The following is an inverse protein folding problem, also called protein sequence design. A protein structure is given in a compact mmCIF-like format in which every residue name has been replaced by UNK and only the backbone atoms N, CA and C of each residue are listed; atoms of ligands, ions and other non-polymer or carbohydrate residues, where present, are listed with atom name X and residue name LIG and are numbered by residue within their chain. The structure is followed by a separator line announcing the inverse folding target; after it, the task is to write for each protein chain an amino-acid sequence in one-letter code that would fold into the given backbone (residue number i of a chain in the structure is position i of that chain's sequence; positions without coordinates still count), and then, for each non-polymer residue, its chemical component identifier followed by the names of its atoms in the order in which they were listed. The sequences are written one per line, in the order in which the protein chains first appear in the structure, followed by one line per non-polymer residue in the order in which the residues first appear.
data_IF_593050760154
#
_entry.id   IF_593050760154
#
_cell.length_a   1.000
_cell.length_b   1.000
_cell.length_c   1.000
_cell.angle_alpha   90.00
_cell.angle_beta   90.00
_cell.angle_gamma   90.00
#
_symmetry.space_group_name_H-M   'P 1'
#
loop_
_entity.id
_entity.type
_entity.pdbx_description
1 polymer ?
#
# COMPACT_ATOMS: atom_id res chain seq x y z
N UNK A 1 -26.16 -13.86 9.78
CA UNK A 1 -25.22 -14.29 10.19
C UNK A 1 -23.97 -14.66 9.41
N UNK A 2 -23.15 -14.17 9.11
CA UNK A 2 -21.70 -14.43 8.32
C UNK A 2 -21.27 -15.67 8.60
N UNK A 3 -21.04 -16.99 8.37
CA UNK A 3 -20.33 -18.01 8.80
C UNK A 3 -19.17 -18.25 8.13
N UNK A 4 -18.04 -18.37 8.81
CA UNK A 4 -16.74 -18.49 7.90
C UNK A 4 -16.58 -20.37 8.02
N UNK A 5 -17.34 -21.00 8.44
CA UNK A 5 -17.22 -22.54 7.93
C UNK A 5 -17.01 -22.79 6.48
N UNK A 6 -16.25 -23.53 6.34
CA UNK A 6 -15.61 -23.83 5.20
C UNK A 6 -14.95 -22.62 3.99
N UNK A 7 -14.41 -22.01 5.12
CA UNK A 7 -13.98 -20.69 4.76
C UNK A 7 -12.15 -20.95 5.11
N UNK A 8 -11.11 -20.39 4.06
CA UNK A 8 -9.81 -20.22 4.60
C UNK A 8 -9.60 -18.96 4.71
N UNK A 9 -8.70 -18.37 5.44
CA UNK A 9 -8.16 -17.20 6.04
C UNK A 9 -6.67 -17.21 5.31
N UNK A 10 -6.76 -16.16 4.49
CA UNK A 10 -5.07 -15.85 4.25
C UNK A 10 -4.65 -14.62 4.93
N UNK A 11 -3.62 -14.68 5.74
CA UNK A 11 -3.12 -13.35 6.18
C UNK A 11 -2.28 -13.01 4.65
N UNK A 12 -2.47 -11.61 4.15
CA UNK A 12 -1.77 -11.09 3.33
C UNK A 12 -0.89 -10.05 4.15
N UNK A 13 -0.27 -9.72 5.04
CA UNK A 13 0.47 -9.21 5.68
C UNK A 13 2.07 -9.70 6.04
N UNK A 14 3.48 -9.48 5.86
CA UNK A 14 4.59 -9.64 6.41
C UNK A 14 4.25 -9.31 8.29
N UNK A 15 5.16 -10.13 8.49
CA UNK A 15 5.43 -10.00 10.05
C UNK A 15 6.08 -9.06 10.44
N UNK A 16 6.34 -7.47 11.29
CA UNK A 16 7.19 -7.05 11.38
C UNK A 16 7.65 -7.44 12.96
N UNK A 17 9.05 -7.27 12.53
CA UNK A 17 9.93 -7.20 14.19
C UNK A 17 10.27 -6.02 14.77
N UNK A 18 9.52 -5.57 15.68
CA UNK A 18 9.42 -4.54 16.71
C UNK A 18 10.98 -4.10 16.94
N UNK A 19 11.81 -3.13 17.02
CA UNK A 19 12.58 -2.52 17.41
C UNK A 19 12.50 -2.59 19.36
N UNK A 20 13.18 -3.33 19.94
CA UNK A 20 13.70 -3.41 21.78
C UNK A 20 14.59 -3.05 22.21
N UNK A 21 14.46 -2.10 23.23
CA UNK A 21 15.48 -1.59 23.89
C UNK A 21 15.10 -2.29 25.47
N UNK A 22 16.17 -3.18 25.31
CA UNK A 22 16.94 -4.26 26.60
C UNK A 22 16.86 -2.62 28.30
N UNK A 23 16.77 -3.63 28.67
CA UNK A 23 17.13 -2.73 30.07
C UNK A 23 18.84 -2.87 30.58
N UNK A 24 19.53 -3.44 29.87
CA UNK A 24 20.96 -3.43 30.24
C UNK A 24 21.23 -1.89 28.86
N UNK A 25 20.49 -1.37 27.99
CA UNK A 25 20.94 -0.48 27.62
C UNK A 25 21.07 -0.77 25.96
N UNK A 26 20.94 -2.49 25.73
CA UNK A 26 20.97 -2.51 24.84
C UNK A 26 20.24 -2.36 23.46
N UNK A 27 19.96 -2.52 22.29
CA UNK A 27 18.99 -2.38 21.45
C UNK A 27 19.06 -3.07 20.23
N UNK A 28 18.35 -4.38 20.64
CA UNK A 28 17.91 -5.44 19.32
C UNK A 28 16.53 -4.66 17.92
N UNK A 29 17.52 -4.75 16.94
CA UNK A 29 16.79 -4.11 16.06
C UNK A 29 16.31 -4.72 15.59
N UNK A 30 15.01 -4.14 14.73
CA UNK A 30 13.83 -4.83 14.17
C UNK A 30 14.10 -5.08 12.74
N UNK A 31 13.17 -5.72 12.24
CA UNK A 31 12.62 -5.63 10.76
C UNK A 31 12.75 -4.61 9.43
N UNK A 32 13.50 -4.11 9.24
CA UNK A 32 13.52 -3.51 8.11
C UNK A 32 11.94 -3.74 6.65
N UNK A 33 11.03 -2.80 6.76
CA UNK A 33 10.40 -3.48 5.32
C UNK A 33 10.83 -3.26 3.98
N UNK A 34 9.99 -4.25 3.10
CA UNK A 34 10.24 -4.55 1.43
C UNK A 34 10.75 -3.16 1.07
N UNK A 35 10.77 -1.95 1.69
CA UNK A 35 11.25 -0.69 0.94
C UNK A 35 12.30 -0.30 1.39
N UNK A 36 12.66 -0.42 2.89
CA UNK A 36 13.92 -0.35 3.75
C UNK A 36 13.12 1.07 4.50
N UNK A 37 11.78 0.98 4.96
CA UNK A 37 11.69 1.99 6.00
C UNK A 37 12.11 1.24 7.49
N UNK A 38 12.70 2.25 7.68
CA UNK A 38 12.97 1.61 9.12
C UNK A 38 12.55 1.95 10.55
N UNK A 39 12.50 1.09 11.56
CA UNK A 39 11.97 2.10 12.68
C UNK A 39 13.05 3.44 13.07
N UNK A 40 12.93 4.46 12.86
CA UNK A 40 13.04 5.55 13.06
C UNK A 40 13.85 5.59 14.62
N UNK A 41 14.92 6.29 14.13
CA UNK A 41 16.08 6.32 15.13
C UNK A 41 15.74 7.79 15.63
N UNK A 42 16.23 8.47 16.59
CA UNK A 42 16.11 9.42 17.35
C UNK A 42 17.31 10.60 16.44
N UNK A 43 18.10 9.94 16.02
CA UNK A 43 19.44 10.89 14.71
C UNK A 43 18.63 10.56 13.16
N UNK A 44 17.50 9.55 12.89
CA UNK A 44 17.07 9.83 11.62
C UNK A 44 16.56 11.17 11.92
N UNK A 45 15.25 11.88 13.11
CA UNK A 45 14.89 12.81 13.13
C UNK A 45 15.86 14.15 13.42
N UNK A 46 16.69 13.75 13.49
CA UNK A 46 17.47 14.57 13.84
C UNK A 46 18.36 15.43 12.37
N UNK A 47 19.05 14.02 11.42
CA UNK A 47 19.40 14.66 10.42
C UNK A 47 18.08 15.16 9.31
N UNK A 48 17.15 15.05 9.14
CA UNK A 48 16.01 15.35 8.37
C UNK A 48 15.63 16.79 8.79
N UNK A 49 16.17 17.89 9.32
CA UNK A 49 16.58 18.75 9.91
C UNK A 49 14.76 19.75 10.19
N UNK A 50 14.21 18.52 10.83
CA UNK A 50 12.84 19.28 10.94
C UNK A 50 11.73 19.21 9.89
N UNK A 51 12.47 19.33 8.51
CA UNK A 51 11.73 19.27 7.24
C UNK A 51 11.18 17.65 7.01
N UNK A 52 10.14 17.15 7.66
CA UNK A 52 9.47 15.50 8.22
C UNK A 52 8.88 15.45 6.84
N UNK A 53 8.88 15.99 5.90
CA UNK A 53 7.80 15.88 4.66
C UNK A 53 7.25 14.44 4.41
N UNK A 54 8.20 13.65 4.13
CA UNK A 54 7.20 12.27 4.74
C UNK A 54 6.82 11.93 6.09
N UNK A 55 7.51 12.35 6.74
CA UNK A 55 7.20 11.87 8.24
C UNK A 55 6.02 12.65 8.95
N UNK A 56 5.66 13.91 8.99
CA UNK A 56 4.66 14.65 9.30
C UNK A 56 2.97 14.23 9.37
N UNK A 57 2.54 13.53 7.94
CA UNK A 57 1.21 13.00 7.65
C UNK A 57 1.25 11.18 8.03
N UNK A 58 2.87 10.76 8.58
CA UNK A 58 2.82 9.54 8.84
C UNK A 58 2.98 9.08 10.37
N UNK A 59 3.53 10.26 11.09
CA UNK A 59 3.94 9.70 12.83
C UNK A 59 2.52 9.43 13.34
N UNK A 60 2.79 8.31 13.96
CA UNK A 60 1.69 8.21 15.33
C UNK A 60 2.11 8.39 16.40
N UNK A 61 1.92 9.62 16.75
CA UNK A 61 2.31 9.94 18.34
C UNK A 61 3.48 9.78 18.49
N UNK A 62 4.53 10.88 19.50
CA UNK A 62 5.23 10.62 20.42
C UNK A 62 4.72 10.08 21.64
N UNK A 63 5.24 9.34 22.24
CA UNK A 63 4.94 8.40 23.27
C UNK A 63 5.72 9.59 24.51
N UNK A 64 5.13 10.77 25.15
CA UNK A 64 5.78 11.65 25.64
C UNK A 64 6.71 11.36 26.79
N UNK A 65 7.37 10.67 27.33
CA UNK A 65 8.56 10.31 27.58
C UNK A 65 9.48 9.10 27.42
N UNK A 66 9.95 8.67 26.01
CA UNK A 66 10.53 8.01 25.70
C UNK A 66 11.02 8.50 24.38
N UNK A 67 12.10 8.40 24.21
CA UNK A 67 13.20 8.80 22.93
C UNK A 67 13.01 7.50 22.04
N UNK A 68 11.30 7.24 21.68
CA UNK A 68 10.80 6.73 20.43
C UNK A 68 10.74 7.56 19.29
N UNK A 69 11.48 7.20 18.49
CA UNK A 69 11.03 8.23 16.89
C UNK A 69 9.85 7.76 16.43
N UNK A 70 9.24 8.59 15.42
CA UNK A 70 8.12 8.29 15.54
C UNK A 70 7.84 7.13 14.51
N UNK A 71 6.90 6.33 14.48
CA UNK A 71 6.34 5.14 13.51
C UNK A 71 5.77 5.82 12.20
N UNK A 72 6.54 5.66 10.92
CA UNK A 72 5.88 5.39 9.82
C UNK A 72 4.56 5.20 9.31
N UNK A 73 3.76 5.60 8.92
CA UNK A 73 2.45 5.31 8.48
C UNK A 73 2.89 4.25 7.11
N UNK A 74 3.73 4.52 6.69
CA UNK A 74 4.19 3.31 5.35
C UNK A 74 5.14 2.38 5.92
N UNK A 75 5.25 2.23 7.10
CA UNK A 75 5.79 0.67 7.72
C UNK A 75 5.20 -0.62 7.50
N UNK A 76 5.59 -1.08 6.73
CA UNK A 76 5.00 -2.77 6.47
C UNK A 76 3.95 -2.73 5.73
N UNK A 77 2.87 -3.30 5.89
CA UNK A 77 1.43 -3.14 5.10
C UNK A 77 0.49 -2.42 5.32
N UNK A 78 0.23 -1.05 4.85
CA UNK A 78 -0.23 -0.15 5.17
C UNK A 78 -1.36 0.00 3.76
N UNK A 79 -2.36 1.29 3.92
CA UNK A 79 -3.25 1.99 3.01
C UNK A 79 -2.19 3.43 3.25
N UNK A 80 -2.52 3.65 1.70
CA UNK A 80 -2.36 5.06 1.26
C UNK A 80 -3.22 5.52 0.30
N UNK A 81 -4.19 7.21 1.01
CA UNK A 81 -5.02 7.48 -0.06
C UNK A 81 -4.42 9.08 0.06
N UNK A 82 -4.36 9.59 -0.84
CA UNK A 82 -4.58 10.93 -1.67
C UNK A 82 -4.08 12.27 -1.11
N UNK A 83 -4.26 12.79 0.36
CA UNK A 83 -4.59 13.66 0.96
C UNK A 83 -2.86 14.11 1.05
N UNK A 84 -2.02 14.59 0.83
CA UNK A 84 -0.75 14.66 1.01
C UNK A 84 -0.93 16.49 1.56
N UNK A 85 -0.26 16.57 2.74
CA UNK A 85 -0.31 17.30 3.36
C UNK A 85 0.98 18.85 2.87
N UNK A 86 1.86 18.08 2.03
CA UNK A 86 2.48 19.23 1.53
C UNK A 86 2.23 19.56 0.18
N UNK A 87 1.99 20.63 -0.32
CA UNK A 87 1.52 21.42 -1.08
C UNK A 87 2.58 21.44 -2.81
N UNK A 88 3.40 20.02 -2.54
CA UNK A 88 4.23 19.62 -3.49
C UNK A 88 3.32 19.21 -5.07
N UNK A 89 2.50 18.48 -4.32
CA UNK A 89 1.69 18.17 -5.85
C UNK A 89 0.98 18.95 -6.75
N UNK A 90 1.66 19.44 -7.43
CA UNK A 90 0.49 20.68 -8.18
C UNK A 90 -0.17 19.72 -9.27
N UNK A 91 -1.55 20.59 -9.50
CA UNK A 91 -2.53 19.50 -10.22
C UNK A 91 -3.52 18.98 -9.89
N UNK A 92 -3.57 18.82 -8.34
CA UNK A 92 -4.29 17.52 -8.00
C UNK A 92 -5.67 18.01 -8.25
N UNK A 93 -6.53 16.73 -8.63
CA UNK A 93 -7.73 16.80 -8.80
C UNK A 93 -8.74 17.85 -7.70
N UNK A 94 -9.66 18.17 -7.82
CA UNK A 94 -10.38 18.99 -6.57
C UNK A 94 -11.57 17.93 -5.95
N UNK A 95 -11.11 17.56 -5.00
CA UNK A 95 -11.81 16.52 -3.89
C UNK A 95 -11.49 15.46 -4.04
N UNK A 96 -10.04 15.06 -3.77
CA UNK A 96 -9.51 14.11 -3.30
C UNK A 96 -9.73 14.37 -1.84
N UNK A 97 -9.57 12.88 -1.16
CA UNK A 97 -10.35 12.49 -0.26
C UNK A 97 -9.17 12.22 0.72
N UNK A 98 -9.03 12.36 2.03
CA UNK A 98 -7.92 11.29 3.01
C UNK A 98 -8.62 10.02 3.02
N UNK A 99 -7.59 9.24 3.91
CA UNK A 99 -7.97 7.94 4.14
C UNK A 99 -9.55 7.72 5.21
N UNK A 100 -9.74 8.84 6.20
CA UNK A 100 -10.97 8.94 6.95
C UNK A 100 -12.05 9.30 6.45
N UNK A 101 -12.14 10.12 4.71
CA UNK A 101 -13.06 10.54 4.08
C UNK A 101 -13.34 9.26 3.38
N UNK A 102 -13.49 8.40 2.79
CA UNK A 102 -13.91 7.22 1.78
C UNK A 102 -14.94 6.57 2.62
N UNK A 103 -15.90 5.93 2.64
CA UNK A 103 -16.72 5.00 2.68
C UNK A 103 -16.01 4.26 3.42
N UNK A 104 -16.33 3.23 4.96
CA UNK A 104 -15.52 2.33 5.54
C UNK A 104 -15.67 1.44 4.06
N UNK A 105 -16.69 0.54 3.33
CA UNK A 105 -16.94 -0.28 2.52
C UNK A 105 -15.93 -0.32 1.07
N UNK A 106 -15.41 0.73 1.05
CA UNK A 106 -13.99 0.90 -0.11
C UNK A 106 -13.17 -0.20 0.64
N UNK A 107 -12.71 -0.99 1.74
CA UNK A 107 -11.97 -1.28 2.01
C UNK A 107 -12.25 -2.76 2.67
N UNK A 108 -13.08 -3.46 1.79
CA UNK A 108 -13.05 -4.83 1.98
C UNK A 108 -14.48 -4.76 0.93
N UNK A 109 -14.14 -6.33 0.18
CA UNK A 109 -15.39 -6.74 -0.97
C UNK A 109 -14.37 -7.77 -1.63
N UNK A 110 -15.13 -8.00 -2.70
CA UNK A 110 -14.71 -9.33 -3.55
C UNK A 110 -13.62 -8.27 -4.69
N UNK A 111 -12.42 -9.10 -4.75
CA UNK A 111 -11.18 -8.81 -5.16
C UNK A 111 -11.00 -10.07 -6.11
N UNK A 112 -10.60 -9.02 -7.44
CA UNK A 112 -9.64 -9.88 -8.45
C UNK A 112 -8.20 -9.99 -8.08
N UNK A 113 -7.58 -11.60 -8.08
CA UNK A 113 -6.60 -11.88 -8.04
C UNK A 113 -6.13 -12.19 -9.54
N UNK A 114 -4.56 -10.92 -9.39
CA UNK A 114 -3.89 -10.90 -10.67
C UNK A 114 -2.39 -11.46 -10.76
N UNK A 115 -2.34 -12.91 -11.04
CA UNK A 115 -1.04 -13.47 -11.22
C UNK A 115 -0.70 -13.09 -12.08
N UNK A 116 0.53 -12.79 -12.50
CA UNK A 116 1.34 -11.73 -13.49
C UNK A 116 2.88 -12.24 -14.00
N UNK A 117 2.55 -13.52 -13.86
CA UNK A 117 3.92 -14.32 -14.01
C UNK A 117 4.16 -14.74 -15.34
N UNK A 118 3.12 -14.10 -15.94
CA UNK A 118 3.79 -14.60 -17.56
C UNK A 118 4.24 -13.11 -18.08
N UNK A 119 4.19 -11.75 -17.80
CA UNK A 119 4.43 -10.60 -17.70
C UNK A 119 5.91 -10.26 -17.42
N UNK A 120 6.50 -11.00 -17.00
CA UNK A 120 8.28 -11.25 -16.86
C UNK A 120 9.11 -9.45 -16.97
N UNK A 121 9.19 -9.12 -16.78
CA UNK A 121 10.03 -7.38 -17.15
C UNK A 121 9.80 -6.75 -18.11
N UNK A 122 7.82 -6.41 -17.99
CA UNK A 122 7.57 -6.10 -19.10
C UNK A 122 6.44 -5.26 -18.60
N UNK A 123 5.87 -4.08 -18.85
CA UNK A 123 4.60 -3.25 -19.11
C UNK A 123 3.62 -4.51 -18.41
N UNK A 124 2.59 -3.91 -17.53
CA UNK A 124 1.36 -4.49 -17.35
C UNK A 124 0.65 -3.42 -17.96
N UNK A 125 0.05 -4.27 -19.25
CA UNK A 125 -1.32 -3.98 -19.64
C UNK A 125 -2.60 -4.46 -19.34
N UNK A 126 -3.66 -3.60 -19.69
CA UNK A 126 -5.19 -3.74 -19.92
C UNK A 126 -5.39 -5.37 -20.32
N UNK A 127 -4.80 -5.89 -21.24
CA UNK A 127 -5.43 -7.19 -21.54
C UNK A 127 -4.48 -8.14 -20.37
N UNK A 128 -3.84 -7.87 -20.21
CA UNK A 128 -3.32 -9.14 -18.71
C UNK A 128 -4.24 -8.82 -17.55
N UNK A 129 -5.09 -8.00 -17.49
CA UNK A 129 -6.08 -8.14 -16.24
C UNK A 129 -7.26 -8.20 -16.59
N UNK A 130 -7.66 -9.03 -18.18
CA UNK A 130 -9.13 -8.97 -18.82
C UNK A 130 -10.16 -9.72 -17.56
N UNK A 131 -9.68 -10.37 -16.50
CA UNK A 131 -10.65 -10.98 -15.43
C UNK A 131 -11.34 -9.95 -14.55
N UNK A 132 -10.19 -8.32 -14.24
CA UNK A 132 -10.69 -7.60 -13.71
C UNK A 132 -12.20 -6.88 -13.93
N UNK A 133 -13.13 -6.60 -13.40
CA UNK A 133 -14.30 -6.26 -13.59
C UNK A 133 -14.37 -4.41 -12.81
N UNK A 134 -15.51 -3.80 -13.60
CA UNK A 134 -16.10 -2.99 -12.89
C UNK A 134 -16.19 -2.99 -11.40
N UNK A 135 -15.63 -1.53 -10.80
CA UNK A 135 -15.34 -1.71 -9.25
C UNK A 135 -15.20 -2.84 -8.24
N UNK A 136 -14.71 -3.85 -8.65
CA UNK A 136 -13.34 -4.36 -8.67
C UNK A 136 -12.36 -3.91 -7.25
N UNK A 137 -12.29 -4.86 -6.34
CA UNK A 137 -10.42 -4.76 -5.84
C UNK A 137 -9.79 -5.96 -6.18
N UNK A 138 -8.66 -4.79 -7.14
CA UNK A 138 -7.65 -5.37 -7.51
C UNK A 138 -6.39 -6.19 -7.05
N UNK A 139 -6.23 -7.20 -6.79
CA UNK A 139 -4.94 -7.46 -6.14
C UNK A 139 -3.40 -8.06 -7.18
N UNK A 140 -2.76 -7.30 -7.64
CA UNK A 140 -2.06 -7.84 -8.49
C UNK A 140 -0.37 -7.86 -7.77
N UNK A 141 -0.14 -9.66 -8.10
CA UNK A 141 1.48 -10.23 -8.04
C UNK A 141 2.00 -10.91 -8.90
N UNK A 142 2.90 -11.12 -8.64
CA UNK A 142 3.84 -12.27 -9.57
C UNK A 142 5.21 -12.87 -8.87
N UNK A 143 5.53 -13.83 -9.27
CA UNK A 143 6.70 -14.84 -8.78
C UNK A 143 8.02 -14.08 -8.90
N UNK A 144 8.18 -12.70 -9.62
CA UNK A 144 9.54 -12.23 -10.13
C UNK A 144 9.81 -11.07 -8.98
N UNK A 145 11.06 -10.81 -9.05
CA UNK A 145 12.10 -9.90 -8.16
C UNK A 145 12.58 -8.93 -9.04
N UNK A 146 12.67 -8.04 -8.37
CA UNK A 146 14.24 -7.09 -8.96
C UNK A 146 13.80 -6.71 -10.61
N UNK A 147 14.76 -6.60 -11.57
CA UNK A 147 14.35 -6.44 -12.83
C UNK A 147 13.36 -6.91 -13.94
N UNK A 148 12.90 -8.31 -12.92
CA UNK A 148 12.24 -9.05 -13.45
C UNK A 148 10.90 -8.81 -13.46
N UNK A 149 10.42 -8.04 -12.23
CA UNK A 149 9.10 -7.53 -11.91
C UNK A 149 8.31 -6.99 -12.90
N UNK A 150 7.07 -7.59 -13.58
CA UNK A 150 6.01 -7.01 -14.02
C UNK A 150 5.72 -5.15 -13.79
N UNK A 151 5.95 -4.51 -14.61
CA UNK A 151 5.59 -2.88 -13.97
C UNK A 151 4.48 -2.31 -14.44
N UNK A 152 3.40 -1.79 -13.51
CA UNK A 152 2.24 -1.13 -13.00
C UNK A 152 2.50 0.34 -13.84
N UNK A 153 2.22 0.63 -15.28
CA UNK A 153 2.29 1.70 -15.98
C UNK A 153 1.15 2.61 -15.52
N UNK A 154 1.34 4.09 -15.56
CA UNK A 154 0.49 4.96 -15.63
C UNK A 154 -0.83 4.63 -16.65
N UNK A 155 -0.57 4.51 -17.63
CA UNK A 155 -1.50 4.27 -18.78
C UNK A 155 -2.93 3.16 -17.94
N UNK A 156 -2.44 1.93 -17.57
CA UNK A 156 -2.83 1.18 -17.11
C UNK A 156 -3.43 1.28 -15.61
N UNK A 157 -2.58 1.94 -15.05
CA UNK A 157 -3.20 2.65 -13.64
C UNK A 157 -4.69 3.47 -14.14
N UNK A 158 -4.29 4.82 -14.69
CA UNK A 158 -5.69 5.42 -15.62
C UNK A 158 -6.73 4.22 -15.60
N UNK A 159 -6.61 3.32 -16.54
CA UNK A 159 -7.57 2.17 -17.56
C UNK A 159 -8.34 1.76 -15.93
N UNK A 160 -7.53 1.21 -15.04
CA UNK A 160 -8.01 0.82 -13.82
C UNK A 160 -8.77 1.41 -13.34
N UNK A 161 -8.33 2.47 -13.06
CA UNK A 161 -9.33 4.18 -12.22
C UNK A 161 -10.44 4.38 -13.06
N UNK A 162 -9.92 4.56 -14.25
CA UNK A 162 -11.65 5.66 -15.23
C UNK A 162 -12.26 4.65 -15.72
N UNK A 163 -11.95 3.43 -16.36
CA UNK A 163 -12.70 2.62 -17.13
C UNK A 163 -12.95 1.73 -16.28
N UNK A 164 -12.56 0.99 -15.38
CA UNK A 164 -12.96 -0.28 -14.32
C UNK A 164 -13.04 0.23 -13.26
N UNK A 165 -12.71 1.74 -12.69
CA UNK A 165 -13.86 2.19 -11.56
C UNK A 165 -12.68 1.55 -10.44
N UNK A 166 -12.08 0.70 -10.40
CA UNK A 166 -11.97 -0.11 -9.17
C UNK A 166 -11.77 0.40 -7.77
N UNK A 167 -12.54 -0.10 -6.94
CA UNK A 167 -12.25 0.18 -5.65
C UNK A 167 -10.92 0.64 -4.95
N UNK A 168 -10.31 -0.40 -4.71
CA UNK A 168 -9.09 -0.14 -4.23
C UNK A 168 -7.81 -1.60 -5.11
N UNK A 169 -6.66 -0.86 -4.88
CA UNK A 169 -5.65 -1.49 -5.65
C UNK A 169 -4.82 -2.44 -4.34
N UNK A 170 -4.62 -3.17 -4.45
CA UNK A 170 -3.25 -3.97 -3.66
C UNK A 170 -2.53 -4.67 -4.36
N UNK A 171 -0.96 -4.47 -3.90
CA UNK A 171 -0.02 -4.73 -4.47
C UNK A 171 0.89 -5.58 -3.49
N UNK A 172 1.34 -6.44 -4.56
CA UNK A 172 2.06 -7.40 -3.79
C UNK A 172 3.73 -7.67 -4.17
N UNK A 173 4.24 -7.48 -2.79
CA UNK A 173 5.69 -7.38 -2.92
C UNK A 173 6.39 -8.53 -2.03
N UNK A 174 7.81 -8.82 -2.67
CA UNK A 174 8.47 -8.54 -3.94
C UNK A 174 7.40 -9.09 -5.10
N UNK A 175 7.23 -8.50 -6.16
CA UNK A 175 6.63 -9.42 -7.17
C UNK A 175 5.82 -8.15 -8.56
N UNK A 176 5.46 -7.09 -7.87
CA UNK A 176 5.22 -5.84 -8.77
C UNK A 176 5.68 -4.44 -8.65
N UNK A 177 6.65 -3.96 -9.84
CA UNK A 177 7.45 -2.73 -9.79
C UNK A 177 6.43 -1.30 -10.30
N UNK A 178 6.54 -0.56 -10.40
CA UNK A 178 5.73 0.85 -10.39
C UNK A 178 6.55 1.70 -11.50
N UNK A 179 5.58 2.38 -12.08
CA UNK A 179 5.96 3.61 -12.79
C UNK A 179 6.57 4.34 -12.25
N UNK A 180 7.63 5.20 -11.81
CA UNK A 180 8.06 6.07 -10.91
C UNK A 180 9.39 6.93 -11.97
N UNK A 181 9.51 8.15 -11.18
CA UNK A 181 10.49 9.25 -11.92
C UNK A 181 10.68 9.99 -10.90
N UNK A 182 11.14 9.75 -9.54
CA UNK A 182 11.38 10.73 -8.69
C UNK A 182 12.37 11.89 -8.91
N UNK A 183 13.34 11.61 -9.95
CA UNK A 183 14.28 12.58 -10.01
C UNK A 183 13.30 13.71 -11.24
N UNK A 184 12.04 13.28 -11.77
CA UNK A 184 11.52 13.86 -13.02
C UNK A 184 10.34 14.96 -11.91
N UNK A 185 10.07 15.65 -12.87
CA UNK A 185 9.10 17.14 -12.40
C UNK A 185 7.83 16.56 -11.96
N UNK A 186 7.20 17.25 -10.86
CA UNK A 186 5.99 16.96 -10.56
C UNK A 186 5.13 17.21 -11.93
N UNK A 187 3.48 16.69 -12.47
CA UNK A 187 3.24 15.71 -11.36
C UNK A 187 3.01 14.58 -12.45
N UNK A 188 4.43 14.18 -13.01
CA UNK A 188 4.51 13.05 -13.68
C UNK A 188 6.11 12.77 -13.37
N UNK A 189 5.98 12.56 -11.87
CA UNK A 189 7.21 12.11 -11.01
C UNK A 189 6.67 10.47 -10.32
N UNK A 190 5.43 10.26 -10.40
CA UNK A 190 4.57 8.97 -9.76
C UNK A 190 3.15 8.89 -10.58
N UNK A 191 3.14 8.16 -12.00
CA UNK A 191 1.79 8.50 -12.41
C UNK A 191 0.89 7.34 -12.06
N UNK A 192 1.52 6.02 -11.47
CA UNK A 192 0.48 5.37 -11.37
C UNK A 192 -0.26 5.89 -9.58
N UNK A 193 0.46 6.44 -8.78
CA UNK A 193 -0.11 6.90 -7.69
C UNK A 193 -1.03 7.96 -8.17
N UNK A 194 -0.56 8.47 -8.93
CA UNK A 194 -1.46 9.60 -9.42
C UNK A 194 -2.89 9.26 -9.73
N UNK A 195 -2.92 8.21 -10.58
CA UNK A 195 -3.85 7.50 -11.59
C UNK A 195 -4.86 7.03 -10.76
N UNK A 196 -4.21 6.56 -9.06
CA UNK A 196 -5.35 6.01 -7.55
C UNK A 196 -5.46 7.24 -7.12
N UNK A 197 -4.62 7.46 -6.62
CA UNK A 197 -5.33 8.63 -5.41
C UNK A 197 -6.11 10.05 -5.79
N UNK A 198 -5.70 10.31 -7.12
CA UNK A 198 -6.39 11.62 -8.16
C UNK A 198 -7.97 11.12 -8.25
N UNK A 199 -8.61 9.78 -8.12
CA UNK A 199 -9.92 8.94 -8.32
C UNK A 199 -9.86 8.68 -6.93
N UNK A 200 -9.29 8.92 -5.99
CA UNK A 200 -10.01 8.67 -4.46
C UNK A 200 -9.80 6.91 -4.64
N UNK A 201 -8.77 6.12 -5.44
CA UNK A 201 -8.84 4.43 -5.03
C UNK A 201 -7.78 4.37 -3.89
N UNK A 202 -7.50 4.20 -2.79
CA UNK A 202 -6.89 3.64 -2.24
C UNK A 202 -6.02 2.47 -2.88
N UNK A 203 -4.64 2.54 -2.32
CA UNK A 203 -3.56 1.52 -2.43
C UNK A 203 -2.98 1.08 -1.23
N UNK A 204 -3.18 -0.30 -1.20
CA UNK A 204 -2.32 -1.28 -0.09
C UNK A 204 -1.49 -2.11 -0.26
N UNK A 205 -0.02 -1.45 0.05
CA UNK A 205 1.15 -2.16 0.01
C UNK A 205 1.88 -2.16 0.72
N UNK A 206 2.94 -2.72 1.42
CA UNK A 206 3.17 -3.99 0.81
C UNK A 206 2.24 -5.23 0.94
N UNK A 207 1.92 -6.23 0.48
CA UNK A 207 0.72 -7.19 0.42
C UNK A 207 2.12 -8.41 0.16
N UNK A 208 2.23 -9.31 1.34
CA UNK A 208 2.77 -10.69 1.07
C UNK A 208 1.35 -11.85 0.58
N UNK A 209 1.88 -13.46 0.05
CA UNK A 209 0.99 -14.23 0.19
C UNK A 209 -0.04 -14.04 -0.63
N UNK A 210 0.17 -12.98 -1.50
CA UNK A 210 -1.14 -13.17 -3.00
C UNK A 210 -1.23 -14.31 -3.74
N UNK A 211 0.24 -14.97 -4.22
CA UNK A 211 0.30 -16.04 -4.68
C UNK A 211 0.17 -17.21 -4.01
N UNK A 212 0.07 -17.69 -2.69
CA UNK A 212 -0.77 -18.38 -2.35
C UNK A 212 -2.47 -18.98 -2.60
N UNK A 213 -3.40 -17.80 -2.87
CA UNK A 213 -4.38 -17.82 -3.02
C UNK A 213 -4.91 -18.46 -4.13
N UNK A 214 -6.01 -19.50 -4.23
CA UNK A 214 -6.06 -20.51 -5.13
C UNK A 214 -7.48 -20.57 -5.86
N UNK A 215 -8.02 -19.26 -5.79
CA UNK A 215 -9.50 -18.44 -6.32
C UNK A 215 -8.76 -17.09 -6.72
N UNK A 216 -9.31 -16.66 -7.89
CA UNK A 216 -9.18 -15.71 -8.67
C UNK A 216 -9.92 -14.74 -8.21
N UNK A 217 -10.51 -14.86 -7.26
CA UNK A 217 -11.68 -14.43 -6.56
C UNK A 217 -12.10 -14.55 -5.22
N UNK A 218 -11.55 -13.73 -4.32
CA UNK A 218 -11.78 -13.76 -2.91
C UNK A 218 -12.33 -13.08 -2.26
N UNK A 219 -13.25 -12.93 -0.87
CA UNK A 219 -13.38 -11.47 -0.12
C UNK A 219 -12.09 -11.50 1.13
N UNK A 220 -11.52 -10.04 0.21
CA UNK A 220 -10.81 -9.20 0.87
C UNK A 220 -11.17 -8.24 1.80
N UNK A 221 -9.77 -8.12 3.00
CA UNK A 221 -10.45 -6.79 3.95
C UNK A 221 -8.91 -6.24 3.96
N UNK A 222 -8.92 -5.13 4.20
CA UNK A 222 -8.00 -4.26 4.77
C UNK A 222 -8.56 -3.05 5.24
N UNK A 223 -8.43 -2.73 6.43
CA UNK A 223 -8.89 -1.69 7.55
C UNK A 223 -8.18 -0.56 7.91
N UNK A 224 -8.20 -0.19 7.12
CA UNK A 224 -7.14 1.60 7.76
C UNK A 224 -7.52 1.73 9.11
N UNK A 225 -6.20 2.86 9.83
CA UNK A 225 -6.56 2.81 11.08
C UNK A 225 -7.38 4.13 10.94
N UNK A 226 -8.62 4.89 11.91
CA UNK A 226 -9.29 5.99 11.20
C UNK A 226 -8.57 7.22 11.98
N UNK A 227 -7.83 7.73 11.39
CA UNK A 227 -6.61 8.89 11.68
C UNK A 227 -6.88 9.92 10.70
N UNK A 228 -7.30 11.04 10.83
CA UNK A 228 -7.54 12.31 10.31
C UNK A 228 -5.72 13.07 9.88
N UNK A 229 -5.94 13.07 8.68
CA UNK A 229 -4.64 14.00 8.22
C UNK A 229 -3.87 13.04 8.28
N UNK A 230 -3.58 11.75 8.33
CA UNK A 230 -2.94 10.75 7.62
C UNK A 230 -3.10 10.49 6.41
N UNK A 231 -2.05 9.78 5.40
CA UNK A 231 -1.67 10.09 3.86
C UNK A 231 -1.79 8.63 3.81
N UNK A 232 -1.13 7.57 4.84
CA UNK A 232 -0.86 6.49 5.00
C UNK A 232 -1.14 5.78 6.32
N UNK A 233 -1.70 4.52 6.84
CA UNK A 233 -2.21 4.12 8.10
C UNK A 233 -1.68 2.31 7.88
N UNK A 234 -1.51 1.67 8.74
CA UNK A 234 -1.05 0.36 8.62
C UNK A 234 -2.43 -0.46 8.96
N UNK A 235 -2.11 -0.89 7.95
CA UNK A 235 -3.51 -2.43 8.16
C UNK A 235 -2.66 -3.85 8.40
N UNK A 236 -3.85 -4.81 9.03
CA UNK A 236 -3.70 -6.11 8.87
C UNK A 236 -4.48 -6.62 7.44
N UNK A 237 -4.06 -6.96 6.47
CA UNK A 237 -5.08 -7.20 5.28
C UNK A 237 -5.26 -8.72 4.88
N UNK A 238 -6.32 -9.69 4.70
CA UNK A 238 -6.74 -10.92 4.75
C UNK A 238 -7.19 -10.69 3.75
N UNK A 239 -7.54 -11.97 2.88
CA UNK A 239 -8.01 -12.83 1.82
C UNK A 239 -8.88 -13.86 2.75
N UNK A 240 -10.15 -14.29 2.49
CA UNK A 240 -11.03 -15.35 2.66
C UNK A 240 -11.37 -15.75 1.00
N UNK A 241 -11.04 -17.17 1.30
CA UNK A 241 -11.55 -18.14 0.47
C UNK A 241 -11.99 -19.17 0.37
N UNK A 242 -13.01 -19.89 -0.86
CA UNK A 242 -13.46 -21.07 -0.07
C UNK A 242 -12.50 -22.69 0.10
N UNK A 243 -12.44 -23.25 1.39
CA UNK A 243 -11.70 -24.64 1.29
C UNK A 243 -11.54 -25.49 0.21
#
# INVERSE_FOLDING_TARGET
MISLKGKKIVDLTDELVARVARIDGSIEQGTDDAYGHKWLSEETINETDGTMEHLVGANIGTVSDWPIGGLSGHMGAHIQLGVRHNDNWTGLPDGMKGIWDVPLTTYYGEACVCVLDNVRGRPILPEHLSNVREGDIVLLTSCWSGDEQPTLVGDTAYWLAEEKKIKMLGVGVPGISWETNYDGPEPDNSPTHRAMTGNNIPIVYPLANIGSLKQDRVFFISLPLNVERMEGTWVRAIAIEEE
#
